data_IF_537605327528
#
_entry.id   IF_537605327528
#
_cell.length_a   1.000
_cell.length_b   1.000
_cell.length_c   1.000
_cell.angle_alpha   90.00
_cell.angle_beta   90.00
_cell.angle_gamma   90.00
#
_symmetry.space_group_name_H-M   'P 1'
#
loop_
_entity.id
_entity.type
_entity.pdbx_description
1 polymer ?
#
# COMPACT_ATOMS: atom_id res chain seq x y z
N UNK A 1 -23.45 19.03 20.72
CA UNK A 1 -22.97 18.15 20.00
C UNK A 1 -24.55 17.48 19.94
N UNK A 2 -24.49 17.89 18.70
CA UNK A 2 -25.95 16.78 18.47
C UNK A 2 -26.32 15.63 18.30
N UNK A 3 -27.68 14.76 18.96
CA UNK A 3 -27.89 13.64 19.26
C UNK A 3 -27.49 12.69 17.93
N UNK A 4 -27.65 13.62 16.66
CA UNK A 4 -27.80 12.99 15.65
C UNK A 4 -26.79 12.21 14.97
N UNK A 5 -25.78 13.63 14.86
CA UNK A 5 -24.10 12.88 15.09
C UNK A 5 -23.54 11.76 15.43
N UNK A 6 -24.33 11.74 16.93
CA UNK A 6 -23.82 10.26 17.43
C UNK A 6 -24.29 8.90 17.18
N UNK A 7 -25.52 9.22 16.22
CA UNK A 7 -26.10 7.87 15.98
C UNK A 7 -25.78 7.63 14.29
N UNK A 8 -25.16 8.50 13.76
CA UNK A 8 -24.79 8.30 12.09
C UNK A 8 -23.24 7.27 12.57
N UNK A 9 -22.23 8.07 13.63
CA UNK A 9 -21.65 7.13 13.86
C UNK A 9 -21.04 5.87 14.39
N UNK A 10 -22.41 5.49 14.77
CA UNK A 10 -22.46 4.32 15.28
C UNK A 10 -22.63 2.96 14.34
N UNK A 11 -23.47 3.96 13.60
CA UNK A 11 -24.28 2.76 12.31
C UNK A 11 -23.24 2.33 11.34
N UNK A 12 -22.34 3.30 10.56
CA UNK A 12 -21.37 3.07 9.96
C UNK A 12 -20.34 2.45 10.94
N UNK A 13 -20.35 1.90 11.92
CA UNK A 13 -19.45 0.95 12.62
C UNK A 13 -19.77 -0.62 12.61
N UNK A 14 -20.87 -0.80 11.94
CA UNK A 14 -21.30 -2.23 11.98
C UNK A 14 -21.81 -2.93 10.81
N UNK A 15 -21.48 -2.10 9.80
CA UNK A 15 -21.57 -2.69 8.41
C UNK A 15 -20.21 -3.56 8.16
N UNK A 16 -18.88 -2.80 9.02
CA UNK A 16 -17.31 -3.26 8.31
C UNK A 16 -16.79 -4.62 9.47
N UNK A 17 -17.97 -5.17 10.52
CA UNK A 17 -17.40 -6.24 11.40
C UNK A 17 -18.07 -7.22 11.11
N UNK A 18 -18.83 -7.19 9.98
CA UNK A 18 -19.92 -8.68 9.88
C UNK A 18 -18.89 -9.39 8.61
N UNK A 19 -17.30 -9.26 8.56
CA UNK A 19 -16.42 -9.77 7.46
C UNK A 19 -15.86 -10.81 8.16
N UNK A 20 -15.87 -10.38 9.81
CA UNK A 20 -14.62 -10.64 10.70
C UNK A 20 -15.03 -11.51 12.10
N UNK A 21 -15.55 -12.64 11.63
CA UNK A 21 -16.32 -13.64 12.65
C UNK A 21 -16.13 -14.77 12.50
N UNK A 22 -15.35 -15.61 11.64
CA UNK A 22 -15.42 -17.27 11.03
C UNK A 22 -14.07 -17.66 10.15
N UNK A 23 -13.36 -17.27 10.48
CA UNK A 23 -11.84 -17.99 9.89
C UNK A 23 -10.88 -18.98 10.78
N UNK A 24 -10.87 -19.78 11.11
CA UNK A 24 -10.27 -21.09 11.73
C UNK A 24 -8.66 -21.16 10.82
N UNK A 25 -8.36 -20.62 9.83
CA UNK A 25 -6.90 -21.00 9.61
C UNK A 25 -5.65 -20.01 9.32
N UNK A 26 -4.77 -20.57 10.41
CA UNK A 26 -3.35 -19.58 10.27
C UNK A 26 -3.03 -18.72 9.31
N UNK A 27 -3.12 -19.07 8.07
CA UNK A 27 -2.45 -18.17 6.99
C UNK A 27 -3.89 -17.31 6.13
N UNK A 28 -4.77 -17.64 6.97
CA UNK A 28 -5.90 -16.56 6.10
C UNK A 28 -5.90 -14.95 8.00
N UNK A 29 -5.27 -15.70 8.85
CA UNK A 29 -5.27 -14.49 9.61
C UNK A 29 -3.81 -13.50 9.26
N UNK A 30 -2.87 -13.98 9.24
CA UNK A 30 -1.57 -13.07 8.67
C UNK A 30 -1.84 -12.43 7.45
N UNK A 31 -2.87 -12.88 6.07
CA UNK A 31 -3.51 -12.41 4.97
C UNK A 31 -4.51 -11.29 5.17
N UNK A 32 -5.29 -11.82 6.32
CA UNK A 32 -6.63 -10.45 6.64
C UNK A 32 -5.52 -9.36 7.49
N UNK A 33 -4.83 -9.51 8.79
CA UNK A 33 -3.93 -8.59 9.28
C UNK A 33 -3.51 -7.96 8.70
N UNK A 34 -2.71 -8.43 7.73
CA UNK A 34 -1.52 -7.38 6.72
C UNK A 34 -2.71 -6.46 5.57
N UNK A 35 -3.06 -7.38 5.08
CA UNK A 35 -4.44 -6.55 4.70
C UNK A 35 -5.10 -5.23 5.09
N UNK A 36 -5.87 -5.79 6.16
CA UNK A 36 -6.55 -5.33 6.64
C UNK A 36 -5.73 -4.20 7.61
N UNK A 37 -4.61 -3.87 8.09
CA UNK A 37 -3.74 -3.23 9.03
C UNK A 37 -3.30 -2.13 7.63
N UNK A 38 -2.86 -2.47 6.60
CA UNK A 38 -2.73 -1.67 5.58
C UNK A 38 -4.10 -0.35 4.97
N UNK A 39 -4.84 -1.38 4.74
CA UNK A 39 -5.77 -0.67 4.07
C UNK A 39 -6.69 0.34 5.37
N UNK A 40 -6.76 0.13 7.02
CA UNK A 40 -7.12 0.43 7.48
C UNK A 40 -6.31 2.04 7.04
N UNK A 41 -4.72 1.72 7.89
CA UNK A 41 -4.01 3.16 7.63
C UNK A 41 -3.76 3.77 6.31
N UNK A 42 -4.17 3.25 5.42
CA UNK A 42 -4.07 4.01 3.80
C UNK A 42 -5.76 4.75 3.91
N UNK A 43 -6.90 4.05 4.62
CA UNK A 43 -8.29 4.43 4.71
C UNK A 43 -8.38 5.96 5.55
N UNK A 44 -7.60 5.77 6.63
CA UNK A 44 -7.91 6.80 7.72
C UNK A 44 -6.73 8.05 6.79
N UNK A 45 -5.20 7.54 6.14
CA UNK A 45 -4.69 8.85 5.75
C UNK A 45 -5.12 9.59 4.58
N UNK A 46 -6.14 8.85 3.50
CA UNK A 46 -7.17 8.62 2.19
C UNK A 46 -8.13 9.91 3.20
N UNK A 47 -8.63 9.30 4.14
CA UNK A 47 -9.75 9.99 4.83
C UNK A 47 -9.23 11.26 4.92
N UNK A 48 -8.47 11.48 6.05
CA UNK A 48 -8.20 12.99 6.34
C UNK A 48 -8.10 13.98 5.19
N UNK A 49 -7.09 13.18 4.20
CA UNK A 49 -6.62 13.58 3.00
C UNK A 49 -7.76 14.20 2.10
N UNK A 50 -9.16 13.49 1.74
CA UNK A 50 -10.13 14.12 0.96
C UNK A 50 -11.24 14.79 2.01
N UNK A 51 -11.22 14.33 3.34
CA UNK A 51 -11.72 15.71 3.99
C UNK A 51 -11.23 17.28 4.27
N UNK A 52 -10.05 17.23 3.82
CA UNK A 52 -9.19 18.59 3.62
C UNK A 52 -9.74 19.37 2.51
N UNK A 53 -9.71 18.74 1.53
CA UNK A 53 -9.77 18.98 -0.08
C UNK A 53 -11.41 19.22 -0.13
N UNK A 54 -12.43 18.23 0.13
CA UNK A 54 -13.77 18.77 -0.46
C UNK A 54 -14.79 19.15 1.11
N UNK A 55 -14.25 19.23 1.94
CA UNK A 55 -14.38 19.68 3.34
C UNK A 55 -16.00 18.88 3.60
N UNK A 56 -16.18 17.84 2.84
CA UNK A 56 -17.32 17.24 2.97
C UNK A 56 -17.41 15.88 3.35
N UNK A 57 -18.34 14.68 3.70
CA UNK A 57 -18.08 13.71 4.04
C UNK A 57 -17.97 12.76 2.86
N UNK A 58 -18.53 12.98 1.60
CA UNK A 58 -17.87 12.78 0.59
C UNK A 58 -17.07 12.55 -0.08
N UNK A 59 -15.87 13.73 0.23
CA UNK A 59 -14.77 13.77 -0.55
C UNK A 59 -13.96 12.81 0.90
N UNK A 60 -14.10 13.00 2.03
CA UNK A 60 -13.98 12.04 3.10
C UNK A 60 -13.55 10.55 2.71
N UNK A 61 -14.99 9.74 2.33
CA UNK A 61 -15.50 8.86 1.82
C UNK A 61 -14.75 8.08 0.60
N UNK A 62 -14.55 8.99 -0.41
CA UNK A 62 -13.61 9.07 -1.45
C UNK A 62 -12.14 9.11 -1.02
N UNK A 63 -11.31 9.61 -0.78
CA UNK A 63 -10.28 9.54 0.20
C UNK A 63 -10.26 8.70 0.97
N UNK A 64 -10.80 8.35 1.92
CA UNK A 64 -10.65 6.82 2.74
C UNK A 64 -10.39 5.59 1.37
N UNK A 65 -11.56 5.77 0.75
CA UNK A 65 -11.29 4.10 -0.23
C UNK A 65 -10.80 4.60 -0.97
N UNK A 66 -9.68 5.64 -1.89
CA UNK A 66 -8.59 5.70 -2.43
C UNK A 66 -7.57 5.24 -1.20
N UNK A 67 -7.25 6.03 -0.02
CA UNK A 67 -6.09 5.30 0.53
C UNK A 67 -6.71 3.90 1.15
N UNK A 68 -7.64 3.39 1.17
CA UNK A 68 -7.50 2.14 1.61
C UNK A 68 -7.16 1.28 0.23
N UNK A 69 -7.09 1.69 -1.04
CA UNK A 69 -7.02 0.93 -1.70
C UNK A 69 -4.92 0.70 -1.63
N UNK A 70 -4.62 2.14 -1.78
CA UNK A 70 -3.23 2.20 -1.18
C UNK A 70 -2.50 0.95 -0.13
N UNK A 71 -3.55 1.53 0.97
CA UNK A 71 -3.06 0.32 2.00
C UNK A 71 -3.16 -1.10 1.79
N UNK A 72 -4.22 -1.15 0.99
CA UNK A 72 -4.46 -3.11 1.27
C UNK A 72 -3.74 -3.70 0.09
N UNK A 73 -3.29 -2.80 -0.80
CA UNK A 73 -2.46 -3.62 -1.93
C UNK A 73 -1.26 -4.10 -1.66
N UNK A 74 -0.57 -3.20 -0.49
CA UNK A 74 0.77 -3.31 -0.15
C UNK A 74 0.78 -4.11 1.39
N UNK A 75 -0.29 -4.73 1.48
CA UNK A 75 -1.04 -5.63 2.62
C UNK A 75 -0.26 -6.74 2.58
N UNK A 76 -0.35 -7.88 1.72
CA UNK A 76 -0.22 -9.18 1.69
C UNK A 76 1.10 -9.96 1.57
N UNK A 77 1.92 -8.98 2.53
CA UNK A 77 3.27 -9.03 2.65
C UNK A 77 4.22 -10.17 3.00
N UNK A 78 3.26 -11.52 3.30
CA UNK A 78 4.32 -12.27 4.51
C UNK A 78 4.15 -13.63 3.97
N UNK A 79 2.29 -14.63 3.94
CA UNK A 79 1.79 -15.66 4.03
C UNK A 79 1.63 -16.61 2.81
N UNK A 80 2.17 -16.60 2.05
CA UNK A 80 1.85 -17.06 0.42
C UNK A 80 3.07 -17.05 -0.37
N UNK A 81 4.55 -16.76 -0.43
CA UNK A 81 4.85 -16.76 -1.11
C UNK A 81 5.23 -18.10 -1.96
N UNK A 82 4.77 -18.38 -3.40
CA UNK A 82 4.56 -19.58 -4.05
C UNK A 82 6.52 -20.09 -4.41
N UNK A 83 7.23 -18.89 -4.20
CA UNK A 83 8.64 -20.00 -4.69
C UNK A 83 9.31 -20.82 -3.52
N UNK A 84 8.43 -20.54 -1.72
CA UNK A 84 9.14 -21.49 -1.46
C UNK A 84 7.60 -22.39 -0.70
N UNK A 85 6.83 -23.02 -1.87
CA UNK A 85 6.10 -23.79 -1.70
C UNK A 85 6.14 -24.74 -2.89
N UNK A 86 7.74 -25.34 -3.42
CA UNK A 86 8.09 -26.18 -4.78
C UNK A 86 7.26 -27.23 -4.51
N UNK A 87 7.83 -27.76 -3.10
CA UNK A 87 6.80 -29.06 -2.97
C UNK A 87 5.39 -29.54 -2.83
N UNK A 88 4.64 -28.21 -2.92
CA UNK A 88 3.08 -28.20 -3.32
C UNK A 88 2.71 -28.94 -4.77
N UNK A 89 3.87 -28.31 -5.21
CA UNK A 89 3.68 -28.66 -7.36
C UNK A 89 4.27 -30.07 -7.64
N UNK A 90 3.77 -30.47 -8.30
CA UNK A 90 3.62 -32.08 -8.61
C UNK A 90 5.12 -32.03 -9.66
N UNK A 91 4.95 -31.15 -10.64
CA UNK A 91 6.40 -30.52 -11.48
C UNK A 91 6.77 -29.32 -11.24
N UNK A 92 7.80 -29.45 -11.62
CA UNK A 92 8.72 -27.98 -11.79
C UNK A 92 8.04 -27.06 -12.59
N UNK A 93 7.22 -27.37 -13.54
CA UNK A 93 6.97 -25.86 -14.86
C UNK A 93 5.46 -25.71 -14.01
N UNK A 94 4.86 -26.46 -13.58
CA UNK A 94 3.80 -25.99 -12.83
C UNK A 94 4.23 -25.21 -10.96
N UNK A 95 4.81 -25.14 -10.76
CA UNK A 95 5.43 -24.24 -9.50
C UNK A 95 6.18 -22.86 -10.56
N UNK A 96 6.93 -22.98 -11.20
CA UNK A 96 7.36 -22.02 -12.38
C UNK A 96 6.28 -21.23 -12.65
N UNK A 97 5.58 -21.45 -13.62
CA UNK A 97 4.16 -20.90 -14.06
C UNK A 97 3.39 -19.99 -12.91
N UNK A 98 3.25 -20.52 -11.98
CA UNK A 98 2.88 -19.94 -9.96
C UNK A 98 4.09 -19.49 -9.91
N UNK A 99 5.00 -19.14 -10.35
CA UNK A 99 5.95 -18.18 -9.67
C UNK A 99 5.74 -17.24 -10.42
N UNK A 100 5.89 -16.88 -12.07
CA UNK A 100 5.26 -16.15 -13.13
C UNK A 100 4.22 -15.41 -12.78
N UNK A 101 3.34 -16.53 -12.43
CA UNK A 101 2.07 -15.69 -12.10
C UNK A 101 2.28 -14.66 -10.82
N UNK A 102 2.85 -15.23 -9.79
CA UNK A 102 2.57 -14.04 -8.51
C UNK A 102 3.92 -13.10 -8.85
N UNK A 103 4.70 -12.72 -9.27
CA UNK A 103 5.73 -11.90 -10.41
C UNK A 103 4.83 -11.04 -10.94
N UNK A 104 4.11 -11.35 -11.50
CA UNK A 104 3.43 -10.06 -12.91
C UNK A 104 1.89 -9.98 -11.97
N UNK A 105 1.09 -10.24 -10.79
CA UNK A 105 0.40 -9.87 -9.94
C UNK A 105 0.99 -9.20 -9.06
N UNK A 106 2.52 -9.20 -8.74
CA UNK A 106 2.97 -8.34 -7.30
C UNK A 106 3.65 -7.25 -8.54
N UNK A 107 3.74 -7.33 -9.71
CA UNK A 107 4.34 -5.63 -10.42
C UNK A 107 2.93 -5.14 -10.69
N UNK A 108 1.73 -5.82 -11.30
CA UNK A 108 0.65 -4.71 -11.32
C UNK A 108 0.11 -4.18 -9.91
N UNK A 109 -0.07 -4.95 -8.95
CA UNK A 109 0.21 -4.14 -7.38
C UNK A 109 0.83 -3.00 -7.34
N UNK A 110 2.25 -2.93 -7.03
CA UNK A 110 3.28 -2.02 -7.39
C UNK A 110 3.12 -0.99 -8.18
N UNK A 111 2.65 -1.46 -9.29
CA UNK A 111 2.44 -0.18 -10.34
C UNK A 111 0.75 0.55 -10.00
N UNK A 112 0.02 -0.34 -9.63
CA UNK A 112 -1.11 0.49 -8.76
C UNK A 112 -0.83 1.23 -7.93
N UNK A 113 -0.05 0.93 -6.79
CA UNK A 113 0.37 1.28 -5.30
C UNK A 113 0.79 2.34 -5.99
N UNK A 114 2.45 2.17 -6.85
CA UNK A 114 2.86 3.55 -7.02
C UNK A 114 2.18 4.91 -7.72
N UNK A 115 1.37 4.11 -8.75
CA UNK A 115 0.41 5.37 -9.25
C UNK A 115 -0.41 6.20 -8.11
N UNK A 116 -1.27 5.64 -6.95
CA UNK A 116 -2.23 6.29 -6.18
C UNK A 116 -1.24 6.81 -5.32
N UNK A 117 0.02 6.72 -4.72
CA UNK A 117 1.02 6.90 -3.99
C UNK A 117 1.06 8.56 -4.53
N UNK A 118 1.67 8.19 -5.91
CA UNK A 118 1.91 9.53 -6.68
C UNK A 118 0.52 10.28 -6.63
N UNK A 119 -0.33 10.31 -6.31
CA UNK A 119 -1.81 11.34 -6.48
C UNK A 119 -1.93 11.98 -5.14
N UNK A 120 -1.49 10.69 -3.90
CA UNK A 120 -1.81 11.21 -2.86
C UNK A 120 -0.27 12.29 -2.22
N UNK A 121 0.57 12.07 -2.43
CA UNK A 121 1.85 12.57 -2.57
C UNK A 121 1.63 14.27 -3.32
N UNK A 122 1.07 14.30 -4.52
CA UNK A 122 0.57 15.59 -5.15
C UNK A 122 -0.18 16.10 -4.35
N UNK A 123 -1.06 15.94 -4.03
CA UNK A 123 -1.99 16.02 -3.61
C UNK A 123 -1.84 17.26 -1.96
N UNK A 124 -0.93 15.94 -1.39
CA UNK A 124 -0.69 16.43 -0.13
C UNK A 124 0.41 17.42 -0.32
N UNK A 125 1.38 17.72 -1.55
CA UNK A 125 2.16 18.72 -1.41
C UNK A 125 0.82 20.04 -2.16
N UNK A 126 0.12 19.89 -3.17
CA UNK A 126 -0.63 20.94 -3.14
C UNK A 126 -1.30 21.63 -2.05
N UNK A 127 -1.92 20.89 -0.80
CA UNK A 127 -2.61 21.05 0.20
C UNK A 127 -1.80 21.91 0.87
N UNK A 128 -0.83 21.16 1.32
CA UNK A 128 0.63 22.35 2.11
C UNK A 128 1.14 23.39 1.22
N UNK A 129 0.92 23.67 0.49
CA UNK A 129 0.97 25.06 -0.45
C UNK A 129 0.10 25.92 0.08
N UNK A 130 -1.11 25.15 -0.38
CA UNK A 130 -2.52 25.93 -0.12
C UNK A 130 -2.70 26.65 1.13
N UNK A 131 -2.40 25.87 2.00
CA UNK A 131 -2.12 26.31 3.83
C UNK A 131 -1.54 27.33 3.75
N UNK A 132 -0.39 27.13 3.23
CA UNK A 132 0.47 28.35 3.67
C UNK A 132 -0.18 29.13 3.04
N UNK A 133 -0.20 29.80 1.93
CA UNK A 133 -0.57 30.83 1.09
C UNK A 133 -2.35 31.06 1.70
N UNK A 134 -3.41 30.41 2.06
CA UNK A 134 -4.37 30.89 2.34
C UNK A 134 -4.93 30.48 3.79
N UNK A 135 -4.31 30.00 4.54
CA UNK A 135 -4.73 30.46 6.00
C UNK A 135 -3.48 30.88 6.92
N UNK A 136 -4.55 32.55 6.79
CA UNK A 136 -3.82 33.56 7.81
C UNK A 136 -3.49 33.26 8.63
N UNK A 137 -4.82 32.66 9.75
CA UNK A 137 -4.40 32.53 11.17
C UNK A 137 -2.90 31.12 11.44
N UNK A 138 -2.20 31.75 12.77
CA UNK A 138 -0.99 30.68 12.20
C UNK A 138 -0.92 29.45 12.92
N UNK A 139 -2.18 29.33 13.63
CA UNK A 139 -2.67 28.57 14.73
C UNK A 139 -3.53 27.24 13.86
N UNK A 140 -4.59 27.71 13.25
CA UNK A 140 -5.13 27.26 12.48
C UNK A 140 -3.85 26.00 11.43
N UNK A 141 -3.48 26.91 10.60
CA UNK A 141 -2.35 26.89 9.74
C UNK A 141 -1.41 25.26 9.95
N UNK A 142 -1.32 25.69 11.85
CA UNK A 142 0.04 24.86 12.61
C UNK A 142 -0.66 23.22 12.75
N UNK A 143 -1.87 23.33 13.12
CA UNK A 143 -2.54 22.37 13.39
C UNK A 143 -2.85 21.42 12.26
N UNK A 144 -3.43 22.09 11.55
CA UNK A 144 -3.49 21.25 9.82
C UNK A 144 -1.91 21.06 9.39
N UNK A 145 -0.80 21.53 9.19
CA UNK A 145 0.28 21.24 8.94
C UNK A 145 0.84 20.30 9.82
N UNK A 146 0.30 19.69 11.59
CA UNK A 146 0.38 18.84 11.72
C UNK A 146 -0.34 17.64 11.72
N UNK A 147 -1.53 17.78 11.24
CA UNK A 147 -2.79 16.64 10.40
C UNK A 147 -2.06 15.93 9.63
N UNK A 148 -1.60 16.84 7.85
CA UNK A 148 -0.58 16.46 7.26
C UNK A 148 0.39 15.85 7.24
N UNK A 149 1.20 16.28 8.52
CA UNK A 149 2.56 15.49 8.82
C UNK A 149 2.49 14.21 9.09
N UNK A 150 1.12 13.75 10.26
CA UNK A 150 0.63 12.32 10.57
C UNK A 150 0.67 11.99 9.07
N UNK A 151 -0.61 12.26 8.49
CA UNK A 151 -0.38 11.31 7.05
C UNK A 151 0.31 11.22 6.06
N UNK A 152 1.32 12.08 5.94
CA UNK A 152 2.23 11.65 5.50
C UNK A 152 3.48 10.66 6.34
N UNK A 153 4.00 10.79 7.51
CA UNK A 153 4.38 9.77 8.12
C UNK A 153 3.47 8.58 8.08
N UNK A 154 2.24 8.32 8.19
CA UNK A 154 1.41 7.16 7.75
C UNK A 154 2.28 6.11 7.13
N UNK A 155 1.17 7.43 5.48
CA UNK A 155 1.78 6.88 4.02
C UNK A 155 3.56 6.62 4.07
N UNK A 156 4.62 7.38 4.74
CA UNK A 156 5.85 7.19 4.84
C UNK A 156 6.17 5.53 5.96
N UNK A 157 5.58 5.18 6.31
CA UNK A 157 5.40 3.97 7.37
C UNK A 157 4.67 2.64 6.04
N UNK A 158 3.63 2.68 5.67
CA UNK A 158 3.15 2.01 4.71
C UNK A 158 3.71 1.78 3.51
N UNK A 159 4.49 2.66 2.99
CA UNK A 159 5.55 2.50 1.09
C UNK A 159 6.55 1.78 1.94
N UNK A 160 7.09 2.04 3.09
CA UNK A 160 8.29 1.13 4.00
C UNK A 160 8.15 0.10 3.95
N UNK A 161 7.55 -0.36 4.42
CA UNK A 161 6.78 -2.01 4.68
C UNK A 161 6.67 -2.57 3.45
N UNK A 162 6.06 -2.06 2.31
CA UNK A 162 5.91 -2.43 0.97
C UNK A 162 7.25 -2.53 -0.01
N UNK A 163 8.11 -1.76 0.69
CA UNK A 163 9.39 -1.59 -0.23
C UNK A 163 9.87 -2.58 0.27
N UNK A 164 10.04 -2.96 1.74
CA UNK A 164 10.29 -4.35 2.07
C UNK A 164 9.93 -5.47 1.75
N UNK A 165 8.98 -5.87 1.33
CA UNK A 165 7.89 -6.76 0.85
C UNK A 165 8.38 -7.06 -0.26
N UNK A 166 8.44 -6.22 -1.30
CA UNK A 166 8.71 -5.76 -2.56
C UNK A 166 10.31 -6.67 -2.66
N UNK A 167 10.96 -6.02 -2.19
CA UNK A 167 12.82 -6.62 -2.17
C UNK A 167 12.47 -7.57 -1.71
N UNK A 168 12.05 -8.58 -0.49
CA UNK A 168 12.28 -9.50 -0.16
C UNK A 168 11.60 -10.88 -1.62
N UNK A 169 10.52 -10.03 -1.97
CA UNK A 169 9.83 -11.07 -3.12
C UNK A 169 10.82 -11.00 -4.08
N UNK A 170 11.75 -9.85 -4.64
CA UNK A 170 12.39 -9.79 -5.73
C UNK A 170 13.61 -10.59 -5.00
N UNK A 171 14.19 -10.78 -4.32
CA UNK A 171 15.05 -12.01 -3.47
C UNK A 171 14.94 -13.56 -4.05
N UNK A 172 13.74 -13.52 -3.45
CA UNK A 172 12.94 -14.91 -3.86
C UNK A 172 13.06 -15.40 -5.05
N UNK A 173 12.67 -14.18 -5.98
CA UNK A 173 12.31 -14.35 -7.69
C UNK A 173 13.97 -14.84 -8.41
N UNK A 174 14.74 -14.00 -7.72
CA UNK A 174 16.14 -14.05 -8.01
C UNK A 174 16.52 -16.04 -8.12
N UNK A 175 16.04 -16.34 -6.57
CA UNK A 175 16.26 -17.24 -6.25
C UNK A 175 15.64 -18.74 -7.09
N UNK A 176 14.26 -18.07 -7.76
CA UNK A 176 13.47 -19.27 -8.32
C UNK A 176 14.10 -19.31 -9.77
N UNK A 177 14.68 -18.05 -9.92
CA UNK A 177 15.05 -17.87 -11.83
C UNK A 177 16.83 -18.51 -12.24
N UNK A 178 17.12 -18.62 -10.87
CA UNK A 178 18.66 -19.62 -10.40
C UNK A 178 18.63 -20.28 -10.41
N UNK A 179 17.66 -21.55 -9.97
CA UNK A 179 16.59 -23.00 -9.99
C UNK A 179 16.41 -22.94 -11.60
N UNK A 180 15.54 -22.64 -11.93
CA UNK A 180 14.89 -22.88 -13.17
C UNK A 180 16.52 -23.02 -14.46
N UNK A 181 17.18 -22.03 -14.17
CA UNK A 181 18.45 -21.57 -15.20
C UNK A 181 19.05 -23.33 -15.09
N UNK A 182 19.11 -23.84 -13.50
CA UNK A 182 20.13 -25.13 -12.92
C UNK A 182 19.43 -25.96 -13.33
N UNK A 183 17.97 -26.08 -13.37
CA UNK A 183 17.55 -27.51 -13.91
C UNK A 183 16.87 -27.35 -15.60
N UNK A 184 17.48 -26.44 -16.46
CA UNK A 184 17.45 -26.42 -17.85
C UNK A 184 16.11 -25.56 -18.06
N UNK A 185 15.50 -25.26 -17.54
CA UNK A 185 14.11 -24.41 -18.12
C UNK A 185 14.02 -23.28 -17.97
N UNK A 186 15.24 -23.10 -19.34
CA UNK A 186 15.51 -21.32 -19.76
C UNK A 186 14.80 -20.65 -20.29
N UNK A 187 13.20 -20.90 -20.70
CA UNK A 187 12.40 -20.05 -21.19
C UNK A 187 11.69 -19.32 -19.97
N UNK A 188 11.21 -20.64 -18.93
CA UNK A 188 10.94 -19.76 -17.63
C UNK A 188 12.07 -19.00 -17.20
N UNK A 189 12.82 -18.81 -17.06
CA UNK A 189 13.83 -18.46 -16.59
C UNK A 189 13.93 -16.63 -17.26
N UNK A 190 14.17 -16.57 -18.69
CA UNK A 190 13.78 -15.50 -19.62
C UNK A 190 13.14 -14.82 -19.21
N UNK A 191 11.38 -15.83 -18.65
CA UNK A 191 10.20 -15.24 -18.63
C UNK A 191 10.70 -14.38 -17.08
N UNK A 192 10.62 -15.05 -16.27
CA UNK A 192 10.97 -14.57 -14.59
C UNK A 192 11.78 -13.58 -14.85
N UNK A 193 13.41 -13.55 -15.79
CA UNK A 193 13.97 -12.32 -15.89
C UNK A 193 13.62 -11.27 -16.06
N UNK A 194 12.14 -10.95 -17.28
CA UNK A 194 12.07 -10.27 -18.01
C UNK A 194 10.60 -9.89 -16.64
N UNK A 195 10.03 -10.06 -15.78
CA UNK A 195 9.19 -9.83 -14.40
C UNK A 195 9.93 -8.99 -13.15
N UNK A 196 10.93 -9.68 -13.34
CA UNK A 196 12.10 -9.56 -12.24
C UNK A 196 12.59 -8.01 -12.74
N UNK A 197 13.07 -7.63 -14.05
CA UNK A 197 13.49 -6.37 -14.22
C UNK A 197 12.49 -5.34 -13.67
N UNK A 198 11.08 -5.88 -14.52
CA UNK A 198 9.89 -5.10 -14.08
C UNK A 198 9.66 -4.42 -12.90
N UNK A 199 10.01 -5.48 -12.21
CA UNK A 199 9.66 -5.40 -10.48
C UNK A 199 10.87 -4.60 -9.92
N UNK A 200 11.90 -4.40 -10.27
CA UNK A 200 13.15 -3.98 -9.81
C UNK A 200 13.32 -2.43 -10.23
N UNK A 201 12.19 -2.07 -11.38
CA UNK A 201 12.05 -0.99 -12.03
C UNK A 201 10.87 -0.22 -10.78
N UNK A 202 9.42 -0.74 -10.37
CA UNK A 202 8.99 -0.41 -9.46
C UNK A 202 9.03 -0.40 -8.15
N UNK A 203 10.24 -1.14 -8.36
CA UNK A 203 10.61 -0.94 -6.51
C UNK A 203 11.99 0.30 -6.50
N UNK A 204 12.42 0.60 -7.92
CA UNK A 204 13.14 1.59 -7.64
C UNK A 204 12.16 3.54 -7.61
N UNK A 205 11.03 3.11 -8.29
CA UNK A 205 9.53 3.98 -8.22
C UNK A 205 9.27 4.27 -6.94
N UNK A 206 9.05 3.60 -6.14
CA UNK A 206 8.49 3.31 -4.73
C UNK A 206 9.78 4.21 -3.55
N UNK A 207 10.70 4.08 -3.96
CA UNK A 207 11.93 4.22 -3.05
C UNK A 207 11.92 5.70 -3.40
N UNK A 208 12.15 6.22 -4.92
CA UNK A 208 11.95 7.51 -5.08
C UNK A 208 10.55 8.38 -4.59
N UNK A 209 9.55 7.89 -4.37
CA UNK A 209 8.31 8.38 -3.83
C UNK A 209 8.62 8.47 -2.17
N UNK A 210 9.05 7.63 -1.54
CA UNK A 210 9.21 7.22 -0.23
C UNK A 210 10.22 8.49 0.22
N UNK A 211 11.29 8.12 -0.13
CA UNK A 211 12.25 9.56 -0.06
C UNK A 211 11.26 10.85 -0.35
N UNK A 212 10.78 11.40 -1.80
CA UNK A 212 9.71 12.41 -1.65
C UNK A 212 9.16 12.81 -0.38
N UNK A 213 7.87 11.94 0.06
CA UNK A 213 7.11 11.96 1.15
C UNK A 213 8.08 12.09 2.81
N UNK A 214 9.13 11.92 2.50
CA UNK A 214 10.42 11.86 3.55
C UNK A 214 10.52 13.86 3.71
N UNK A 215 10.72 13.67 2.79
CA UNK A 215 11.43 14.94 2.29
C UNK A 215 10.03 16.16 2.58
N UNK A 216 8.86 15.70 2.15
CA UNK A 216 7.79 16.36 2.75
C UNK A 216 7.64 16.66 3.78
N UNK A 217 7.13 15.83 4.54
CA UNK A 217 7.08 15.01 5.94
C UNK A 217 8.46 15.89 7.06
N UNK A 218 9.05 16.21 6.62
CA UNK A 218 10.32 16.98 7.07
C UNK A 218 10.10 18.22 7.25
N UNK A 219 9.53 19.05 6.09
CA UNK A 219 9.31 20.24 5.66
C UNK A 219 8.24 21.15 6.42
N UNK A 220 7.17 19.78 6.93
CA UNK A 220 6.07 19.89 7.50
C UNK A 220 5.90 20.02 9.01
N UNK A 221 7.53 20.09 10.02
CA UNK A 221 7.29 20.24 10.98
C UNK A 221 7.33 22.02 11.21
N UNK A 222 6.79 22.47 11.94
CA UNK A 222 6.78 24.00 12.64
C UNK A 222 6.98 23.86 14.07
#
# INVERSE_FOLDING_TARGET
MNRKVLLGMVLCTSLVINGCANIKDDGTRTRVEGTGTGAAIGAVAGGVLGQLIGGDTKATLLGAAIGAAVGGVGGYAYGDHVAGQKEKYAKEEEWLEACIAQAKQKNQELVAYNQDLSRQIATLQAETASLRKKVKDKTARTAKLKENKKTADNLLAAANKELASAKTELEAQNSVTAEAKKSGQNDYAVTLDSEIETLKGNIKELEHRTEELASMSASMSV
#
